data_IF_461563254785
#
_entry.id   IF_461563254785
#
_cell.length_a   1.000
_cell.length_b   1.000
_cell.length_c   1.000
_cell.angle_alpha   90.00
_cell.angle_beta   90.00
_cell.angle_gamma   90.00
#
_symmetry.space_group_name_H-M   'P 1'
#
loop_
_entity.id
_entity.type
_entity.pdbx_description
1 polymer ?
2 non-polymer ?
3 non-polymer ?
4 water ?
#
# COMPACT_ATOMS: atom_id res chain seq x y z
N UNK A 8 -8.68 -13.50 14.46
CA UNK A 8 -8.21 -12.10 14.19
C UNK A 8 -9.36 -11.10 13.98
N UNK A 9 -10.61 -11.56 14.06
CA UNK A 9 -11.77 -10.70 13.80
C UNK A 9 -12.02 -9.70 14.92
N UNK A 10 -12.28 -10.19 16.13
CA UNK A 10 -12.55 -9.33 17.29
C UNK A 10 -11.39 -8.35 17.56
N UNK A 11 -10.13 -8.83 17.48
CA UNK A 11 -8.97 -7.93 17.52
C UNK A 11 -8.94 -6.84 16.42
N UNK A 12 -9.45 -7.14 15.23
CA UNK A 12 -9.49 -6.14 14.16
C UNK A 12 -10.61 -5.12 14.41
N UNK A 13 -11.77 -5.62 14.86
CA UNK A 13 -12.92 -4.77 15.19
C UNK A 13 -12.62 -3.71 16.26
N UNK A 14 -11.74 -4.04 17.21
CA UNK A 14 -11.44 -3.13 18.34
C UNK A 14 -10.72 -1.87 17.87
N UNK A 15 -9.84 -2.03 16.90
CA UNK A 15 -9.16 -0.90 16.27
C UNK A 15 -10.19 0.01 15.60
N UNK A 16 -11.00 -0.57 14.71
CA UNK A 16 -12.10 0.11 14.03
C UNK A 16 -12.98 0.90 15.01
N UNK A 17 -13.45 0.23 16.06
CA UNK A 17 -14.34 0.83 17.06
C UNK A 17 -13.66 1.94 17.84
N UNK A 18 -12.36 1.81 18.09
CA UNK A 18 -11.61 2.85 18.79
C UNK A 18 -11.48 4.09 17.89
N UNK A 19 -11.24 3.86 16.60
CA UNK A 19 -11.04 4.95 15.65
C UNK A 19 -12.35 5.40 15.01
N UNK A 20 -13.44 4.77 15.42
CA UNK A 20 -14.77 4.95 14.83
C UNK A 20 -15.10 6.41 14.51
N UNK A 21 -14.89 7.27 15.49
CA UNK A 21 -15.35 8.65 15.42
C UNK A 21 -14.44 9.46 14.48
N UNK A 22 -13.14 9.28 14.62
CA UNK A 22 -12.18 9.96 13.76
C UNK A 22 -12.37 9.56 12.30
N UNK A 23 -12.62 8.28 12.05
CA UNK A 23 -12.91 7.82 10.68
C UNK A 23 -14.17 8.45 10.10
N UNK A 24 -15.18 8.64 10.95
CA UNK A 24 -16.38 9.35 10.54
C UNK A 24 -16.01 10.77 10.12
N UNK A 25 -15.27 11.44 11.00
CA UNK A 25 -14.96 12.88 10.84
C UNK A 25 -13.97 13.15 9.69
N UNK A 26 -13.20 12.12 9.34
CA UNK A 26 -12.37 12.16 8.13
C UNK A 26 -13.26 12.04 6.91
N UNK A 27 -14.04 10.97 6.84
CA UNK A 27 -14.89 10.70 5.66
C UNK A 27 -15.89 11.81 5.40
N UNK A 28 -16.15 12.62 6.43
CA UNK A 28 -16.82 13.90 6.29
C UNK A 28 -16.00 14.92 5.51
N UNK A 29 -14.69 14.97 5.76
CA UNK A 29 -13.81 15.91 5.09
C UNK A 29 -13.69 15.53 3.62
N UNK A 30 -13.26 14.30 3.38
CA UNK A 30 -13.22 13.72 2.03
C UNK A 30 -14.49 14.10 1.25
N UNK A 31 -15.66 13.95 1.88
CA UNK A 31 -16.92 14.34 1.26
C UNK A 31 -16.95 15.84 0.95
N UNK A 32 -16.72 16.66 1.97
CA UNK A 32 -16.80 18.15 1.85
C UNK A 32 -15.74 18.79 0.91
N UNK A 33 -14.56 18.18 0.80
CA UNK A 33 -13.51 18.71 -0.09
C UNK A 33 -13.61 18.20 -1.53
N UNK A 34 -14.25 17.05 -1.71
CA UNK A 34 -14.55 16.56 -3.05
C UNK A 34 -15.59 17.45 -3.74
N UNK A 35 -16.36 18.18 -2.92
CA UNK A 35 -17.27 19.21 -3.43
C UNK A 35 -16.48 20.40 -3.98
N UNK A 36 -16.70 20.68 -5.26
CA UNK A 36 -15.99 21.75 -5.95
C UNK A 36 -16.87 23.00 -6.10
N UNK A 37 -16.37 24.13 -5.57
CA UNK A 37 -17.08 25.42 -5.61
C UNK A 37 -17.78 25.66 -6.94
N UNK A 38 -17.00 25.64 -8.02
CA UNK A 38 -17.49 26.01 -9.35
C UNK A 38 -18.04 24.81 -10.14
N UNK A 39 -17.18 23.85 -10.47
CA UNK A 39 -17.59 22.70 -11.30
C UNK A 39 -18.48 21.73 -10.51
N UNK A 40 -19.67 21.39 -11.05
CA UNK A 40 -20.51 20.37 -10.42
C UNK A 40 -20.35 18.96 -11.01
N UNK A 41 -19.41 18.79 -11.93
CA UNK A 41 -19.21 17.50 -12.64
C UNK A 41 -18.24 16.52 -11.94
N UNK A 42 -17.85 16.84 -10.70
CA UNK A 42 -16.94 16.00 -9.90
C UNK A 42 -17.67 15.04 -8.94
N UNK A 43 -18.50 15.56 -8.01
CA UNK A 43 -19.04 14.72 -6.92
C UNK A 43 -19.73 13.39 -7.30
N UNK A 44 -20.22 13.29 -8.55
CA UNK A 44 -20.77 12.02 -9.06
C UNK A 44 -19.71 10.93 -9.23
N UNK A 45 -18.45 11.35 -9.41
CA UNK A 45 -17.33 10.42 -9.58
C UNK A 45 -16.64 10.13 -8.24
N UNK A 46 -16.50 11.16 -7.38
CA UNK A 46 -15.78 11.02 -6.10
C UNK A 46 -16.56 10.22 -5.06
N UNK A 47 -17.85 10.52 -4.91
CA UNK A 47 -18.72 9.77 -4.01
C UNK A 47 -18.76 8.31 -4.45
N UNK A 48 -18.88 8.11 -5.76
CA UNK A 48 -18.83 6.79 -6.41
C UNK A 48 -17.56 5.98 -6.07
N UNK A 49 -16.45 6.66 -5.78
CA UNK A 49 -15.18 5.99 -5.42
C UNK A 49 -14.94 5.87 -3.91
N UNK A 50 -15.69 6.62 -3.09
CA UNK A 50 -15.62 6.50 -1.64
C UNK A 50 -17.00 6.15 -1.08
N UNK A 56 -10.95 2.61 5.81
CA UNK A 56 -9.85 2.02 5.04
C UNK A 56 -8.59 2.11 5.89
N UNK A 57 -7.65 1.19 5.68
CA UNK A 57 -6.51 1.05 6.61
C UNK A 57 -5.46 2.15 6.49
N UNK A 58 -5.28 2.72 5.29
CA UNK A 58 -4.29 3.77 5.13
C UNK A 58 -4.56 5.00 6.02
N UNK A 59 -5.77 5.59 5.93
CA UNK A 59 -6.07 6.72 6.81
C UNK A 59 -6.13 6.32 8.27
N UNK A 60 -6.53 5.07 8.53
CA UNK A 60 -6.52 4.49 9.89
C UNK A 60 -5.13 4.50 10.52
N UNK A 61 -4.11 4.21 9.72
CA UNK A 61 -2.73 4.23 10.20
C UNK A 61 -2.33 5.58 10.79
N UNK A 62 -2.77 6.65 10.13
CA UNK A 62 -2.42 8.00 10.53
C UNK A 62 -3.08 8.36 11.85
N UNK A 63 -4.35 8.04 11.97
CA UNK A 63 -5.10 8.33 13.20
C UNK A 63 -4.57 7.50 14.35
N UNK A 64 -4.36 6.24 14.05
CA UNK A 64 -3.85 5.33 15.05
C UNK A 64 -2.52 5.85 15.58
N UNK A 65 -1.66 6.28 14.66
CA UNK A 65 -0.33 6.73 15.03
C UNK A 65 -0.38 8.01 15.87
N UNK A 66 -1.31 8.88 15.55
CA UNK A 66 -1.49 10.12 16.29
C UNK A 66 -1.93 9.82 17.72
N UNK A 67 -2.96 9.00 17.85
CA UNK A 67 -3.47 8.64 19.18
C UNK A 67 -2.41 7.89 20.00
N UNK A 68 -1.71 6.97 19.35
CA UNK A 68 -0.64 6.25 20.02
C UNK A 68 0.37 7.20 20.69
N UNK A 69 0.62 8.35 20.08
CA UNK A 69 1.56 9.33 20.62
C UNK A 69 0.90 10.47 21.43
N UNK A 70 -0.39 10.30 21.75
CA UNK A 70 -1.11 11.23 22.62
C UNK A 70 -1.53 12.56 22.02
N UNK A 71 -1.80 12.59 20.71
CA UNK A 71 -2.19 13.84 20.05
C UNK A 71 -3.62 14.25 20.37
N UNK A 72 -3.76 15.48 20.91
CA UNK A 72 -5.07 16.06 21.19
C UNK A 72 -5.70 16.65 19.93
N UNK A 73 -4.95 17.53 19.26
CA UNK A 73 -5.46 18.42 18.20
C UNK A 73 -6.24 17.84 17.02
N UNK A 74 -6.48 18.67 15.98
CA UNK A 74 -7.40 18.32 14.88
C UNK A 74 -6.75 17.83 13.58
N UNK A 75 -5.44 18.02 13.43
CA UNK A 75 -4.80 17.88 12.12
C UNK A 75 -4.56 16.44 11.65
N UNK A 76 -4.54 15.50 12.59
CA UNK A 76 -4.52 14.06 12.26
C UNK A 76 -5.67 13.68 11.33
N UNK A 77 -6.79 14.38 11.49
CA UNK A 77 -7.93 14.27 10.58
C UNK A 77 -7.58 14.77 9.18
N UNK A 78 -6.94 15.93 9.12
CA UNK A 78 -6.48 16.46 7.82
C UNK A 78 -5.56 15.44 7.16
N UNK A 79 -4.58 14.98 7.92
CA UNK A 79 -3.54 14.11 7.40
C UNK A 79 -4.08 12.75 6.93
N UNK A 80 -5.05 12.21 7.66
CA UNK A 80 -5.62 10.93 7.26
C UNK A 80 -6.48 11.12 6.01
N UNK A 81 -7.16 12.25 5.89
CA UNK A 81 -7.90 12.58 4.64
C UNK A 81 -6.95 12.68 3.43
N UNK A 82 -5.91 13.48 3.59
CA UNK A 82 -4.82 13.57 2.60
C UNK A 82 -4.36 12.19 2.13
N UNK A 83 -4.13 11.32 3.10
CA UNK A 83 -3.69 9.97 2.81
C UNK A 83 -4.67 9.25 1.87
N UNK A 84 -5.98 9.34 2.15
CA UNK A 84 -6.96 8.69 1.27
C UNK A 84 -7.05 9.40 -0.07
N UNK A 85 -7.09 10.73 -0.05
CA UNK A 85 -7.08 11.50 -1.32
C UNK A 85 -5.96 11.02 -2.20
N UNK A 86 -4.77 10.94 -1.65
CA UNK A 86 -3.62 10.46 -2.41
C UNK A 86 -3.76 9.03 -2.91
N UNK A 87 -4.30 8.14 -2.08
CA UNK A 87 -4.45 6.75 -2.51
C UNK A 87 -5.43 6.67 -3.68
N UNK A 88 -6.57 7.33 -3.54
CA UNK A 88 -7.61 7.36 -4.58
C UNK A 88 -7.10 7.92 -5.90
N UNK A 89 -6.49 9.10 -5.84
CA UNK A 89 -5.97 9.76 -7.05
C UNK A 89 -5.02 8.85 -7.80
N UNK A 90 -4.19 8.15 -7.05
CA UNK A 90 -3.24 7.16 -7.60
C UNK A 90 -3.98 6.00 -8.29
N UNK A 91 -5.10 5.58 -7.71
CA UNK A 91 -5.90 4.49 -8.29
C UNK A 91 -6.46 4.91 -9.64
N UNK A 92 -7.21 6.00 -9.64
CA UNK A 92 -7.70 6.62 -10.88
C UNK A 92 -6.63 6.60 -11.98
N UNK A 93 -5.45 7.12 -11.66
CA UNK A 93 -4.38 7.23 -12.64
C UNK A 93 -3.90 5.90 -13.21
N UNK A 94 -3.98 4.84 -12.40
CA UNK A 94 -3.56 3.51 -12.86
C UNK A 94 -4.63 2.87 -13.74
N UNK A 95 -5.89 3.18 -13.47
CA UNK A 95 -7.02 2.74 -14.32
C UNK A 95 -6.92 3.25 -15.76
N UNK A 96 -6.00 4.20 -16.01
CA UNK A 96 -5.53 4.50 -17.35
C UNK A 96 -4.14 3.87 -17.51
N UNK A 115 -11.57 8.21 -19.04
CA UNK A 115 -10.21 8.18 -19.52
C UNK A 115 -9.56 9.55 -19.31
N UNK A 116 -10.14 10.58 -19.91
CA UNK A 116 -9.74 11.95 -19.62
C UNK A 116 -10.30 12.34 -18.25
N UNK A 117 -11.48 11.83 -17.95
CA UNK A 117 -12.18 12.14 -16.70
C UNK A 117 -11.41 11.65 -15.46
N UNK A 118 -10.65 10.58 -15.61
CA UNK A 118 -9.85 10.05 -14.51
C UNK A 118 -8.68 10.98 -14.16
N UNK A 119 -7.78 11.16 -15.11
CA UNK A 119 -6.60 12.00 -14.92
C UNK A 119 -6.95 13.25 -14.13
N UNK A 120 -7.94 14.00 -14.62
CA UNK A 120 -8.22 15.32 -14.08
C UNK A 120 -8.88 15.25 -12.71
N UNK A 121 -9.66 14.19 -12.48
CA UNK A 121 -10.32 14.01 -11.18
C UNK A 121 -9.27 13.66 -10.12
N UNK A 122 -8.35 12.76 -10.46
CA UNK A 122 -7.20 12.44 -9.60
C UNK A 122 -6.38 13.68 -9.27
N UNK A 123 -6.03 14.43 -10.32
CA UNK A 123 -5.29 15.69 -10.15
C UNK A 123 -6.01 16.61 -9.17
N UNK A 124 -7.33 16.62 -9.27
CA UNK A 124 -8.15 17.41 -8.35
C UNK A 124 -7.98 16.94 -6.90
N UNK A 125 -7.95 15.63 -6.70
CA UNK A 125 -7.80 15.08 -5.34
C UNK A 125 -6.41 15.35 -4.78
N UNK A 126 -5.39 15.23 -5.64
CA UNK A 126 -4.03 15.62 -5.28
C UNK A 126 -4.00 17.06 -4.80
N UNK A 127 -4.53 17.97 -5.61
CA UNK A 127 -4.57 19.39 -5.23
C UNK A 127 -5.28 19.54 -3.88
N UNK A 128 -6.39 18.86 -3.70
CA UNK A 128 -7.12 18.91 -2.43
C UNK A 128 -6.32 18.31 -1.28
N UNK A 129 -5.61 17.22 -1.54
CA UNK A 129 -4.75 16.60 -0.52
C UNK A 129 -3.68 17.59 -0.02
N UNK A 130 -3.21 18.43 -0.94
CA UNK A 130 -2.10 19.35 -0.71
C UNK A 130 -2.56 20.52 0.16
N UNK A 131 -3.74 21.03 -0.17
CA UNK A 131 -4.44 22.02 0.65
C UNK A 131 -4.59 21.61 2.09
N UNK A 132 -5.03 20.35 2.31
CA UNK A 132 -5.20 19.79 3.67
C UNK A 132 -3.90 19.72 4.48
N UNK A 133 -2.81 19.24 3.89
CA UNK A 133 -1.53 19.18 4.64
C UNK A 133 -1.01 20.58 4.97
N UNK A 134 -1.15 21.50 4.03
CA UNK A 134 -0.65 22.87 4.25
C UNK A 134 -1.36 23.51 5.44
N UNK A 135 -2.67 23.27 5.53
CA UNK A 135 -3.45 23.79 6.65
C UNK A 135 -2.96 23.34 8.02
N UNK A 136 -2.17 22.26 8.08
CA UNK A 136 -1.70 21.72 9.37
C UNK A 136 -0.57 22.54 9.95
N UNK A 137 0.02 23.39 9.12
CA UNK A 137 1.14 24.23 9.55
C UNK A 137 2.49 23.56 9.71
N UNK A 138 2.59 22.28 9.36
CA UNK A 138 3.81 21.50 9.63
C UNK A 138 4.60 21.22 8.36
N UNK A 139 5.79 21.80 8.31
CA UNK A 139 6.64 21.64 7.15
C UNK A 139 7.20 20.22 7.12
N UNK A 140 7.52 19.71 8.31
CA UNK A 140 8.01 18.34 8.46
C UNK A 140 7.09 17.31 7.81
N UNK A 141 5.79 17.36 8.07
CA UNK A 141 4.85 16.37 7.49
C UNK A 141 4.72 16.57 5.98
N UNK A 142 4.87 17.82 5.56
CA UNK A 142 4.81 18.18 4.15
C UNK A 142 6.00 17.59 3.44
N UNK A 143 7.17 17.73 4.07
CA UNK A 143 8.35 17.08 3.54
C UNK A 143 8.10 15.59 3.42
N UNK A 144 7.57 14.99 4.48
CA UNK A 144 7.37 13.54 4.51
C UNK A 144 6.44 13.11 3.39
N UNK A 145 5.31 13.78 3.24
CA UNK A 145 4.35 13.46 2.19
C UNK A 145 4.81 13.91 0.79
N UNK A 146 5.66 14.93 0.72
CA UNK A 146 6.24 15.35 -0.58
C UNK A 146 7.21 14.31 -1.07
N UNK A 147 8.08 13.84 -0.18
CA UNK A 147 9.02 12.78 -0.56
C UNK A 147 8.34 11.45 -0.85
N UNK A 148 7.27 11.17 -0.12
CA UNK A 148 6.53 9.94 -0.32
C UNK A 148 5.87 9.93 -1.71
N UNK A 149 5.24 11.05 -2.05
CA UNK A 149 4.60 11.24 -3.36
C UNK A 149 5.62 11.06 -4.45
N UNK A 150 6.85 11.49 -4.18
CA UNK A 150 7.95 11.29 -5.12
C UNK A 150 8.20 9.79 -5.29
N UNK A 151 8.38 9.09 -4.17
CA UNK A 151 8.60 7.64 -4.21
C UNK A 151 7.46 6.93 -4.95
N UNK A 152 6.22 7.29 -4.63
CA UNK A 152 5.07 6.61 -5.23
C UNK A 152 5.11 6.74 -6.75
N UNK A 153 5.17 7.98 -7.21
CA UNK A 153 5.19 8.25 -8.65
C UNK A 153 6.40 7.62 -9.34
N UNK A 154 7.52 7.56 -8.63
CA UNK A 154 8.77 6.97 -9.12
C UNK A 154 8.66 5.45 -9.26
N UNK A 155 7.94 4.81 -8.35
CA UNK A 155 7.64 3.39 -8.46
C UNK A 155 6.76 3.10 -9.66
N UNK A 156 5.66 3.84 -9.78
CA UNK A 156 4.71 3.70 -10.90
C UNK A 156 5.42 3.62 -12.26
N UNK A 157 6.44 4.44 -12.45
CA UNK A 157 7.19 4.48 -13.70
C UNK A 157 8.16 3.32 -13.78
N UNK A 158 8.85 3.05 -12.66
CA UNK A 158 9.72 1.87 -12.56
C UNK A 158 8.95 0.60 -12.86
N UNK A 159 7.67 0.58 -12.50
CA UNK A 159 6.81 -0.55 -12.78
C UNK A 159 6.69 -0.75 -14.30
N UNK A 160 6.51 0.33 -15.04
CA UNK A 160 6.37 0.24 -16.50
C UNK A 160 7.49 -0.60 -17.08
N UNK A 161 8.71 -0.24 -16.72
CA UNK A 161 9.91 -0.89 -17.24
C UNK A 161 10.07 -2.31 -16.70
N UNK A 162 9.96 -2.46 -15.38
CA UNK A 162 10.19 -3.74 -14.72
C UNK A 162 9.09 -4.77 -14.97
N UNK A 163 7.88 -4.31 -15.31
CA UNK A 163 6.84 -5.22 -15.78
C UNK A 163 7.22 -5.69 -17.17
N UNK A 164 7.09 -6.99 -17.40
CA UNK A 164 7.44 -7.62 -18.68
C UNK A 164 8.96 -7.58 -18.91
N UNK A 165 9.73 -7.78 -17.84
CA UNK A 165 11.20 -7.69 -17.90
C UNK A 165 11.90 -8.70 -16.98
N UNK A 166 12.19 -9.88 -17.52
CA UNK A 166 12.72 -11.00 -16.73
C UNK A 166 14.11 -10.77 -16.12
N UNK A 167 14.69 -9.59 -16.33
CA UNK A 167 15.94 -9.22 -15.68
C UNK A 167 15.71 -8.78 -14.21
N UNK A 168 14.47 -8.41 -13.90
CA UNK A 168 14.07 -7.95 -12.55
C UNK A 168 14.42 -8.91 -11.41
N UNK A 169 15.30 -8.48 -10.51
CA UNK A 169 15.56 -9.21 -9.28
C UNK A 169 14.44 -8.95 -8.27
N UNK A 170 14.45 -9.71 -7.17
CA UNK A 170 13.56 -9.45 -6.05
C UNK A 170 13.87 -8.12 -5.42
N UNK A 171 15.16 -7.80 -5.30
CA UNK A 171 15.58 -6.53 -4.72
C UNK A 171 14.99 -5.36 -5.49
N UNK A 172 14.83 -5.51 -6.80
CA UNK A 172 14.20 -4.49 -7.63
C UNK A 172 12.69 -4.46 -7.48
N UNK A 173 12.10 -5.62 -7.22
CA UNK A 173 10.65 -5.68 -6.98
C UNK A 173 10.30 -4.98 -5.66
N UNK A 174 11.14 -5.15 -4.64
CA UNK A 174 10.93 -4.50 -3.32
C UNK A 174 10.85 -2.97 -3.46
N UNK A 175 11.68 -2.41 -4.34
CA UNK A 175 11.61 -0.99 -4.68
C UNK A 175 10.28 -0.64 -5.30
N UNK A 176 9.80 -1.49 -6.20
CA UNK A 176 8.50 -1.28 -6.83
C UNK A 176 7.40 -1.29 -5.77
N UNK A 177 7.51 -2.24 -4.85
CA UNK A 177 6.54 -2.42 -3.78
C UNK A 177 6.48 -1.21 -2.86
N UNK A 178 7.65 -0.71 -2.46
CA UNK A 178 7.73 0.49 -1.64
C UNK A 178 7.00 1.64 -2.31
N UNK A 179 7.37 1.92 -3.56
CA UNK A 179 6.73 2.99 -4.31
C UNK A 179 5.23 2.80 -4.39
N UNK A 180 4.82 1.73 -5.07
CA UNK A 180 3.40 1.52 -5.32
C UNK A 180 2.59 1.35 -4.04
N UNK A 181 3.19 0.76 -3.00
CA UNK A 181 2.42 0.41 -1.79
C UNK A 181 2.97 0.96 -0.47
N UNK A 182 4.20 0.60 -0.12
CA UNK A 182 4.64 0.78 1.28
C UNK A 182 4.88 2.24 1.66
N UNK A 183 5.35 3.04 0.70
CA UNK A 183 5.68 4.44 0.97
C UNK A 183 4.54 5.21 1.61
N UNK A 184 3.32 4.99 1.13
CA UNK A 184 2.15 5.66 1.72
C UNK A 184 1.82 5.13 3.12
N UNK A 185 1.94 3.82 3.31
CA UNK A 185 1.78 3.24 4.65
C UNK A 185 2.75 3.91 5.61
N UNK A 186 4.02 3.92 5.23
CA UNK A 186 5.07 4.39 6.11
C UNK A 186 4.92 5.90 6.33
N UNK A 187 4.45 6.61 5.32
CA UNK A 187 4.20 8.04 5.45
C UNK A 187 3.00 8.30 6.32
N UNK A 188 1.94 7.52 6.10
CA UNK A 188 0.72 7.64 6.93
C UNK A 188 0.99 7.53 8.44
N UNK A 189 1.81 6.57 8.81
CA UNK A 189 2.12 6.28 10.20
C UNK A 189 3.08 7.32 10.72
N UNK A 190 4.09 7.63 9.90
CA UNK A 190 5.09 8.61 10.26
C UNK A 190 4.50 9.99 10.49
N UNK A 191 3.65 10.49 9.58
CA UNK A 191 3.04 11.82 9.81
C UNK A 191 2.15 11.86 11.04
N UNK A 192 1.52 10.73 11.37
CA UNK A 192 0.71 10.65 12.58
C UNK A 192 1.54 10.87 13.83
N UNK A 193 2.78 10.40 13.81
CA UNK A 193 3.67 10.57 14.96
C UNK A 193 4.23 11.97 15.00
N UNK A 194 4.53 12.51 13.82
CA UNK A 194 5.16 13.83 13.72
C UNK A 194 4.21 14.91 14.16
N UNK A 195 2.96 14.82 13.72
CA UNK A 195 1.97 15.83 14.09
C UNK A 195 1.71 15.76 15.59
N UNK A 196 1.83 14.57 16.17
CA UNK A 196 1.71 14.40 17.62
C UNK A 196 2.87 15.03 18.39
N UNK A 197 3.98 15.26 17.70
CA UNK A 197 5.18 15.83 18.29
C UNK A 197 6.08 14.79 18.94
N UNK A 198 5.95 13.54 18.52
CA UNK A 198 6.68 12.44 19.15
C UNK A 198 8.18 12.56 18.91
N UNK A 199 8.99 12.03 19.83
CA UNK A 199 10.45 12.03 19.64
C UNK A 199 10.90 11.21 18.43
N UNK A 200 12.12 11.46 17.96
CA UNK A 200 12.61 10.91 16.70
C UNK A 200 12.71 9.38 16.66
N UNK A 201 12.94 8.74 17.81
CA UNK A 201 12.96 7.28 17.87
C UNK A 201 11.54 6.70 17.66
N UNK A 202 10.54 7.28 18.32
CA UNK A 202 9.16 6.85 18.15
C UNK A 202 8.75 6.98 16.67
N UNK A 203 9.25 8.02 16.00
CA UNK A 203 8.87 8.34 14.63
C UNK A 203 9.48 7.35 13.63
N UNK A 204 10.77 7.10 13.76
CA UNK A 204 11.45 6.09 12.96
C UNK A 204 10.79 4.72 13.09
N UNK A 205 10.34 4.37 14.29
CA UNK A 205 9.65 3.09 14.54
C UNK A 205 8.28 3.04 13.86
N UNK A 206 7.60 4.18 13.84
CA UNK A 206 6.34 4.27 13.15
C UNK A 206 6.54 4.11 11.65
N UNK A 207 7.56 4.78 11.11
CA UNK A 207 7.92 4.64 9.72
C UNK A 207 8.20 3.18 9.40
N UNK A 208 9.07 2.52 10.19
CA UNK A 208 9.47 1.13 9.93
C UNK A 208 8.30 0.16 10.04
N UNK A 209 7.45 0.35 11.04
CA UNK A 209 6.18 -0.39 11.09
C UNK A 209 5.39 -0.32 9.79
N UNK A 210 5.16 0.90 9.29
CA UNK A 210 4.35 1.10 8.12
C UNK A 210 5.00 0.57 6.85
N UNK A 211 6.32 0.68 6.78
CA UNK A 211 7.03 0.17 5.61
C UNK A 211 6.91 -1.35 5.57
N UNK A 212 7.24 -2.00 6.67
CA UNK A 212 7.19 -3.46 6.70
C UNK A 212 5.76 -3.96 6.49
N UNK A 213 4.79 -3.27 7.11
CA UNK A 213 3.38 -3.64 6.96
C UNK A 213 2.90 -3.49 5.53
N UNK A 214 3.40 -2.48 4.83
CA UNK A 214 2.99 -2.23 3.45
C UNK A 214 3.56 -3.28 2.51
N UNK A 215 4.81 -3.65 2.77
CA UNK A 215 5.48 -4.70 2.01
C UNK A 215 4.74 -6.02 2.20
N UNK A 216 4.41 -6.35 3.46
CA UNK A 216 3.67 -7.58 3.75
C UNK A 216 2.33 -7.54 3.05
N UNK A 217 1.61 -6.43 3.22
CA UNK A 217 0.30 -6.22 2.60
C UNK A 217 0.28 -6.58 1.10
N UNK A 218 1.31 -6.10 0.37
CA UNK A 218 1.41 -6.26 -1.08
C UNK A 218 1.86 -7.65 -1.46
N UNK A 219 2.75 -8.24 -0.67
CA UNK A 219 3.16 -9.63 -0.94
C UNK A 219 1.98 -10.56 -0.75
N UNK A 220 1.15 -10.29 0.25
CA UNK A 220 -0.08 -11.07 0.44
C UNK A 220 -0.93 -10.99 -0.82
N UNK A 221 -1.16 -9.78 -1.35
CA UNK A 221 -1.92 -9.62 -2.60
C UNK A 221 -1.31 -10.49 -3.69
N UNK A 222 0.00 -10.36 -3.87
CA UNK A 222 0.75 -11.15 -4.85
C UNK A 222 0.47 -12.64 -4.72
N UNK A 223 0.50 -13.11 -3.48
CA UNK A 223 0.25 -14.50 -3.12
C UNK A 223 -1.15 -14.99 -3.48
N UNK A 224 -2.16 -14.20 -3.14
CA UNK A 224 -3.56 -14.56 -3.33
C UNK A 224 -4.02 -14.49 -4.79
N UNK A 225 -3.20 -13.88 -5.65
CA UNK A 225 -3.44 -13.90 -7.09
C UNK A 225 -3.18 -15.29 -7.71
N UNK A 226 -2.73 -16.24 -6.86
CA UNK A 226 -2.53 -17.64 -7.24
C UNK A 226 -3.30 -18.58 -6.30
N UNK A 227 -3.04 -18.44 -4.99
CA UNK A 227 -3.72 -19.26 -3.99
C UNK A 227 -5.22 -18.95 -3.94
N UNK A 228 -6.00 -19.95 -3.52
CA UNK A 228 -7.45 -19.82 -3.41
C UNK A 228 -7.86 -19.25 -2.06
N UNK A 235 -11.96 -15.91 -10.89
CA UNK A 235 -11.85 -14.67 -11.63
C UNK A 235 -10.50 -14.01 -11.39
N UNK A 236 -10.13 -13.92 -10.11
CA UNK A 236 -8.87 -13.32 -9.71
C UNK A 236 -7.63 -14.05 -10.20
N UNK A 237 -7.66 -15.38 -10.17
CA UNK A 237 -6.44 -16.15 -10.34
C UNK A 237 -5.74 -15.98 -11.68
N UNK A 238 -4.42 -15.81 -11.61
CA UNK A 238 -3.59 -15.69 -12.78
C UNK A 238 -3.54 -14.29 -13.37
N UNK A 239 -4.24 -13.35 -12.73
CA UNK A 239 -4.34 -12.00 -13.26
C UNK A 239 -2.98 -11.36 -13.52
N UNK A 240 -2.10 -11.40 -12.54
CA UNK A 240 -0.73 -10.88 -12.67
C UNK A 240 0.03 -11.57 -13.80
N UNK A 241 -0.25 -12.87 -13.98
CA UNK A 241 0.31 -13.68 -15.07
C UNK A 241 -0.13 -13.18 -16.46
N UNK A 242 -1.43 -13.02 -16.67
CA UNK A 242 -1.93 -12.47 -17.92
C UNK A 242 -1.41 -11.05 -18.12
N UNK A 243 -1.41 -10.26 -17.04
CA UNK A 243 -0.89 -8.88 -17.04
C UNK A 243 0.61 -8.75 -17.32
N UNK A 244 1.35 -9.87 -17.21
CA UNK A 244 2.79 -9.88 -17.51
C UNK A 244 3.53 -8.99 -16.49
N UNK A 245 2.96 -8.95 -15.30
CA UNK A 245 3.43 -8.13 -14.20
C UNK A 245 4.23 -9.04 -13.28
N UNK A 246 5.48 -8.68 -13.00
CA UNK A 246 6.38 -9.57 -12.26
C UNK A 246 6.17 -9.50 -10.73
N UNK A 247 5.23 -10.32 -10.29
CA UNK A 247 4.96 -10.63 -8.89
C UNK A 247 6.17 -11.39 -8.28
N UNK A 248 6.26 -11.43 -6.96
CA UNK A 248 7.38 -12.12 -6.31
C UNK A 248 7.42 -13.62 -6.62
N UNK A 249 6.27 -14.31 -6.54
CA UNK A 249 6.26 -15.73 -6.91
C UNK A 249 6.82 -16.00 -8.32
N UNK A 250 6.56 -15.09 -9.25
CA UNK A 250 7.08 -15.22 -10.61
C UNK A 250 8.58 -14.95 -10.67
N UNK A 251 9.05 -14.01 -9.87
CA UNK A 251 10.47 -13.70 -9.84
C UNK A 251 11.27 -14.88 -9.32
N UNK A 252 10.76 -15.46 -8.24
CA UNK A 252 11.40 -16.58 -7.61
C UNK A 252 11.37 -17.83 -8.53
N UNK A 253 10.31 -17.97 -9.34
CA UNK A 253 10.23 -19.07 -10.31
C UNK A 253 11.22 -18.86 -11.45
N UNK A 254 11.17 -17.68 -12.06
CA UNK A 254 12.06 -17.34 -13.16
C UNK A 254 13.52 -17.47 -12.74
N UNK A 255 13.82 -17.02 -11.51
CA UNK A 255 15.16 -17.12 -10.96
C UNK A 255 15.74 -18.52 -10.98
N UNK A 256 14.89 -19.53 -11.10
CA UNK A 256 15.36 -20.93 -11.16
C UNK A 256 15.10 -21.62 -12.49
N UNK A 257 14.69 -20.83 -13.48
CA UNK A 257 14.34 -21.34 -14.80
C UNK A 257 15.56 -21.86 -15.55
N UNK A 258 15.52 -23.13 -15.93
CA UNK A 258 16.42 -23.66 -16.94
C UNK A 258 16.02 -23.10 -18.32
N UNK A 259 16.74 -23.53 -19.35
CA UNK A 259 16.49 -23.08 -20.71
C UNK A 259 15.06 -23.34 -21.17
N UNK A 260 14.58 -24.55 -20.91
CA UNK A 260 13.21 -24.95 -21.23
C UNK A 260 12.20 -23.99 -20.60
N UNK A 261 12.36 -23.74 -19.30
CA UNK A 261 11.45 -22.89 -18.54
C UNK A 261 11.60 -21.42 -18.87
N UNK A 262 12.83 -20.99 -19.09
CA UNK A 262 13.08 -19.62 -19.53
C UNK A 262 12.29 -19.33 -20.80
N UNK A 263 12.35 -20.24 -21.77
CA UNK A 263 11.63 -20.05 -23.04
C UNK A 263 10.17 -19.83 -22.82
N UNK A 264 9.59 -20.61 -21.90
CA UNK A 264 8.20 -20.40 -21.49
C UNK A 264 8.01 -19.01 -20.85
N UNK A 265 8.94 -18.57 -19.99
CA UNK A 265 8.82 -17.26 -19.34
C UNK A 265 9.04 -16.13 -20.35
N UNK A 266 10.09 -16.25 -21.15
CA UNK A 266 10.39 -15.31 -22.24
C UNK A 266 9.18 -15.07 -23.16
N UNK A 267 8.39 -16.11 -23.35
CA UNK A 267 7.27 -16.11 -24.30
C UNK A 267 5.98 -15.51 -23.77
N UNK A 268 5.59 -15.87 -22.55
CA UNK A 268 4.28 -15.51 -21.98
C UNK A 268 4.29 -14.15 -21.25
N UNK A 269 5.49 -13.60 -21.05
CA UNK A 269 5.71 -12.37 -20.31
C UNK A 269 6.31 -11.31 -21.24
N UNK A 270 7.50 -11.58 -21.77
CA UNK A 270 8.18 -10.61 -22.63
C UNK A 270 7.60 -10.54 -24.05
N UNK A 271 7.07 -11.65 -24.55
CA UNK A 271 6.36 -11.65 -25.85
C UNK A 271 4.84 -11.53 -25.69
N UNK A 272 4.34 -11.78 -24.49
CA UNK A 272 2.90 -11.69 -24.23
C UNK A 272 2.03 -12.77 -24.83
N UNK A 273 2.63 -13.70 -25.57
CA UNK A 273 1.88 -14.76 -26.24
C UNK A 273 1.49 -15.88 -25.29
N UNK A 274 0.19 -16.06 -25.08
CA UNK A 274 -0.35 -17.11 -24.21
C UNK A 274 -1.49 -17.88 -24.87
N UNK A 275 -1.64 -19.14 -24.48
CA UNK A 275 -2.63 -20.03 -25.06
C UNK A 275 -3.37 -20.76 -23.94
N UNK A 276 -4.25 -21.68 -24.34
CA UNK A 276 -4.86 -22.62 -23.43
C UNK A 276 -3.76 -23.47 -22.79
N UNK A 277 -3.86 -23.67 -21.47
CA UNK A 277 -2.93 -24.51 -20.74
C UNK A 277 -1.79 -23.77 -20.05
N UNK A 278 -1.56 -22.51 -20.46
CA UNK A 278 -0.40 -21.73 -19.99
C UNK A 278 -0.44 -21.30 -18.52
N UNK A 279 -1.64 -21.04 -17.99
CA UNK A 279 -1.79 -20.69 -16.58
C UNK A 279 -1.49 -21.90 -15.68
N UNK A 280 -1.94 -23.08 -16.11
CA UNK A 280 -1.76 -24.29 -15.34
C UNK A 280 -0.28 -24.64 -15.29
N UNK A 281 0.43 -24.38 -16.39
CA UNK A 281 1.85 -24.66 -16.47
C UNK A 281 2.67 -23.70 -15.58
N UNK A 282 2.35 -22.40 -15.63
CA UNK A 282 2.95 -21.39 -14.74
C UNK A 282 2.83 -21.79 -13.28
N UNK A 283 1.61 -22.16 -12.87
CA UNK A 283 1.34 -22.56 -11.48
C UNK A 283 2.15 -23.80 -11.09
N UNK A 284 2.24 -24.77 -12.00
CA UNK A 284 3.07 -25.96 -11.79
C UNK A 284 4.54 -25.58 -11.53
N UNK A 285 5.06 -24.63 -12.32
CA UNK A 285 6.43 -24.15 -12.18
C UNK A 285 6.64 -23.42 -10.85
N UNK A 286 5.62 -22.71 -10.39
CA UNK A 286 5.70 -22.03 -9.08
C UNK A 286 5.87 -23.06 -8.00
N UNK A 287 5.02 -24.08 -8.05
CA UNK A 287 5.06 -25.15 -7.04
C UNK A 287 6.37 -25.93 -7.13
N UNK A 288 6.75 -26.26 -8.36
CA UNK A 288 8.00 -26.98 -8.65
C UNK A 288 9.18 -26.32 -7.95
N UNK A 289 9.17 -25.00 -7.93
CA UNK A 289 10.28 -24.23 -7.40
C UNK A 289 10.02 -23.62 -6.03
N UNK A 290 8.98 -24.09 -5.33
CA UNK A 290 8.60 -23.59 -4.00
C UNK A 290 8.39 -22.08 -3.96
N UNK A 291 7.86 -21.52 -5.04
CA UNK A 291 7.81 -20.07 -5.18
C UNK A 291 6.74 -19.45 -4.31
N UNK A 292 5.73 -20.22 -3.95
CA UNK A 292 4.64 -19.69 -3.18
C UNK A 292 4.96 -19.81 -1.70
N UNK A 293 5.41 -20.97 -1.28
CA UNK A 293 5.79 -21.19 0.13
C UNK A 293 6.83 -20.17 0.55
N UNK A 294 7.80 -19.97 -0.33
CA UNK A 294 8.87 -19.07 -0.11
C UNK A 294 8.41 -17.61 -0.07
N UNK A 295 7.43 -17.26 -0.88
CA UNK A 295 6.88 -15.89 -0.86
C UNK A 295 6.05 -15.66 0.39
N UNK A 296 5.29 -16.69 0.78
CA UNK A 296 4.58 -16.73 2.04
C UNK A 296 5.52 -16.40 3.20
N UNK A 297 6.74 -16.92 3.14
CA UNK A 297 7.73 -16.74 4.20
C UNK A 297 8.19 -15.30 4.27
N UNK A 298 8.38 -14.67 3.12
CA UNK A 298 8.77 -13.25 3.10
C UNK A 298 7.66 -12.38 3.66
N UNK A 299 6.43 -12.66 3.22
CA UNK A 299 5.25 -12.04 3.82
C UNK A 299 5.26 -12.12 5.36
N UNK A 300 5.35 -13.33 5.90
CA UNK A 300 5.32 -13.53 7.35
C UNK A 300 6.49 -12.81 8.06
N UNK A 301 7.64 -12.76 7.40
CA UNK A 301 8.86 -12.19 7.96
C UNK A 301 8.78 -10.66 8.07
N UNK A 302 8.26 -10.03 7.04
CA UNK A 302 8.01 -8.60 7.08
C UNK A 302 6.95 -8.22 8.11
N UNK A 303 5.90 -9.02 8.20
CA UNK A 303 4.88 -8.81 9.22
C UNK A 303 5.44 -8.93 10.65
N UNK A 304 6.38 -9.84 10.87
CA UNK A 304 7.02 -9.94 12.18
C UNK A 304 7.93 -8.73 12.42
N UNK A 305 8.56 -8.27 11.34
CA UNK A 305 9.38 -7.07 11.36
C UNK A 305 8.58 -5.84 11.76
N UNK A 306 7.37 -5.73 11.23
CA UNK A 306 6.47 -4.64 11.59
C UNK A 306 6.27 -4.64 13.10
N UNK A 307 5.87 -5.78 13.66
CA UNK A 307 5.58 -5.85 15.08
C UNK A 307 6.80 -5.57 15.94
N UNK A 308 7.95 -6.08 15.55
CA UNK A 308 9.17 -5.82 16.29
C UNK A 308 9.52 -4.34 16.28
N UNK A 309 9.22 -3.66 15.19
CA UNK A 309 9.53 -2.23 15.09
C UNK A 309 8.76 -1.39 16.13
N UNK A 310 7.68 -1.93 16.66
CA UNK A 310 6.95 -1.27 17.75
C UNK A 310 7.58 -1.43 19.13
N UNK A 311 8.60 -2.28 19.25
CA UNK A 311 9.13 -2.72 20.55
C UNK A 311 9.47 -1.59 21.53
N UNK A 312 10.32 -0.63 21.13
CA UNK A 312 10.77 0.39 22.07
C UNK A 312 9.65 1.30 22.60
N UNK A 313 8.60 1.45 21.81
CA UNK A 313 7.46 2.29 22.21
C UNK A 313 6.93 1.83 23.55
N UNK A 314 6.43 2.79 24.36
CA UNK A 314 5.79 2.41 25.61
C UNK A 314 4.40 1.83 25.33
N UNK A 315 3.96 0.91 26.19
CA UNK A 315 2.71 0.17 25.99
C UNK A 315 1.52 1.10 25.91
N UNK A 316 0.52 0.70 25.13
CA UNK A 316 -0.59 1.56 24.81
C UNK A 316 -1.62 0.77 23.98
N UNK A 317 -2.92 1.00 24.22
CA UNK A 317 -3.95 0.19 23.54
C UNK A 317 -3.90 0.21 22.02
N UNK A 318 -3.46 1.32 21.46
CA UNK A 318 -3.26 1.41 20.01
C UNK A 318 -2.03 0.62 19.59
N UNK A 319 -1.01 0.56 20.45
CA UNK A 319 0.17 -0.27 20.19
C UNK A 319 -0.28 -1.72 19.93
N UNK A 320 -1.24 -2.18 20.72
CA UNK A 320 -1.76 -3.54 20.64
C UNK A 320 -2.50 -3.74 19.31
N UNK A 321 -3.34 -2.77 18.96
CA UNK A 321 -4.10 -2.79 17.71
C UNK A 321 -3.20 -2.95 16.50
N UNK A 322 -2.04 -2.29 16.53
CA UNK A 322 -1.09 -2.31 15.43
C UNK A 322 -0.34 -3.65 15.30
N UNK A 323 -0.18 -4.33 16.43
CA UNK A 323 0.37 -5.69 16.49
C UNK A 323 -0.61 -6.65 15.85
N UNK A 324 -1.85 -6.66 16.34
CA UNK A 324 -2.94 -7.44 15.77
C UNK A 324 -3.09 -7.20 14.25
N UNK A 325 -2.91 -5.94 13.84
CA UNK A 325 -3.00 -5.57 12.42
C UNK A 325 -1.93 -6.28 11.63
N UNK A 326 -0.75 -6.41 12.22
CA UNK A 326 0.38 -7.07 11.53
C UNK A 326 0.05 -8.54 11.29
N UNK A 327 -0.56 -9.18 12.28
CA UNK A 327 -1.07 -10.55 12.13
C UNK A 327 -2.27 -10.63 11.17
N UNK A 328 -3.21 -9.70 11.30
CA UNK A 328 -4.38 -9.64 10.42
C UNK A 328 -4.00 -9.54 8.93
N UNK A 329 -2.99 -8.74 8.61
CA UNK A 329 -2.58 -8.60 7.22
C UNK A 329 -2.12 -9.95 6.63
N UNK A 330 -1.52 -10.82 7.43
CA UNK A 330 -1.05 -12.10 6.90
C UNK A 330 -1.96 -13.29 7.24
N UNK A 331 -3.13 -13.04 7.82
CA UNK A 331 -4.00 -14.16 8.25
C UNK A 331 -4.49 -15.02 7.08
N UNK A 332 -4.69 -14.41 5.91
CA UNK A 332 -5.20 -15.12 4.73
C UNK A 332 -4.19 -16.03 4.02
N UNK A 333 -2.98 -16.16 4.57
CA UNK A 333 -2.00 -17.12 4.06
C UNK A 333 -1.55 -18.04 5.20
#
# INVERSE_FOLDING_TARGET
SMSKTENAQKPHDRMAAYLESDMAAVSTLIRERMASKHAPRIPEVTAHLVEAGGKRLRPMLTLAAAHLCGYDGPFHINLAATVEFIHTATLLHDDVVDESGQRRGRPTANLLWDNKSSVLVGDYLFSRSFQLMVETGSLRVLDILANASATIAEGEVLQLTASQNLATTEEVYLQVVRGKTAALFSAATEVGGVIAGAPDDHVAALFEYGDALGIAFQIVDDLLDFQGDAGAIGKNIGDDFRERKLTMPLIKAVAKADAEERAFWVRTIEKGKQEEGDLQHAIALLHKHAALTDTSVVARTQAARAKAALAPLPAHPVKDMLVDLADYVVERIN
#
